data_IF_603865024740
#
_entry.id   IF_603865024740
#
_cell.length_a   1.000
_cell.length_b   1.000
_cell.length_c   1.000
_cell.angle_alpha   90.00
_cell.angle_beta   90.00
_cell.angle_gamma   90.00
#
_symmetry.space_group_name_H-M   'P 1'
#
loop_
_entity.id
_entity.type
_entity.pdbx_description
1 polymer ?
#
# COMPACT_ATOMS: atom_id res chain seq x y z
N UNK A 1 -9.47 14.64 22.64
CA UNK A 1 -10.33 14.97 21.90
C UNK A 1 -11.90 13.92 21.39
N UNK A 2 -12.88 14.42 21.64
CA UNK A 2 -13.74 13.64 22.09
C UNK A 2 -14.75 13.13 20.76
N UNK A 3 -14.97 12.11 20.61
CA UNK A 3 -15.34 11.29 19.21
C UNK A 3 -16.03 12.30 18.28
N UNK A 4 -17.15 12.71 18.61
CA UNK A 4 -18.09 13.54 18.70
C UNK A 4 -17.23 14.93 17.79
N UNK A 5 -15.84 15.33 17.94
CA UNK A 5 -15.17 16.19 17.33
C UNK A 5 -14.75 15.37 16.03
N UNK A 6 -13.94 14.67 16.02
CA UNK A 6 -13.62 13.80 14.68
C UNK A 6 -14.56 13.36 13.67
N UNK A 7 -15.80 13.27 14.63
CA UNK A 7 -16.85 12.67 13.13
C UNK A 7 -17.45 13.87 12.47
N UNK A 8 -17.07 15.39 13.22
CA UNK A 8 -17.36 16.78 12.53
C UNK A 8 -16.40 17.15 11.65
N UNK A 9 -15.22 16.49 11.48
CA UNK A 9 -14.07 17.09 10.77
C UNK A 9 -14.59 16.91 8.77
N UNK A 10 -14.42 17.69 8.61
CA UNK A 10 -14.78 16.96 7.07
C UNK A 10 -13.69 16.31 6.15
N UNK A 11 -13.85 14.99 6.06
CA UNK A 11 -12.88 13.99 5.19
C UNK A 11 -11.54 14.97 4.95
N UNK A 12 -12.45 15.62 3.79
CA UNK A 12 -11.28 16.84 2.87
C UNK A 12 -10.17 17.54 3.77
N UNK A 13 -10.82 18.05 5.13
CA UNK A 13 -10.17 18.68 5.67
C UNK A 13 -8.72 18.23 6.76
N UNK A 14 -8.60 17.16 7.01
CA UNK A 14 -7.83 16.26 7.27
C UNK A 14 -6.65 15.95 6.05
N UNK A 15 -6.78 15.60 4.96
CA UNK A 15 -6.15 15.65 3.69
C UNK A 15 -5.37 16.71 3.44
N UNK A 16 -6.24 18.07 3.52
CA UNK A 16 -5.64 19.64 3.01
C UNK A 16 -4.79 19.48 4.07
N UNK A 17 -4.46 19.26 5.81
CA UNK A 17 -3.89 19.84 6.72
C UNK A 17 -2.53 18.93 6.34
N UNK A 18 -2.54 17.55 6.42
CA UNK A 18 -1.89 16.58 5.59
C UNK A 18 -0.69 17.16 5.14
N UNK A 19 -1.35 17.27 3.53
CA UNK A 19 -0.76 17.89 2.19
C UNK A 19 -0.18 19.03 2.51
N UNK A 20 -0.60 19.93 3.46
CA UNK A 20 0.08 21.71 4.07
C UNK A 20 1.59 21.06 4.59
N UNK A 21 1.33 20.37 5.66
CA UNK A 21 2.38 19.85 6.38
C UNK A 21 3.59 19.24 5.57
N UNK A 22 3.34 18.32 4.49
CA UNK A 22 4.19 17.26 3.71
C UNK A 22 4.70 18.88 2.86
N UNK A 23 4.27 19.61 2.10
CA UNK A 23 4.65 20.81 1.47
C UNK A 23 5.72 21.75 2.37
N UNK A 24 5.04 22.29 3.61
CA UNK A 24 5.89 22.98 4.11
C UNK A 24 7.26 22.13 4.74
N UNK A 25 7.58 20.70 5.12
CA UNK A 25 8.60 19.97 5.29
C UNK A 25 9.04 19.99 4.34
N UNK A 26 8.70 20.08 2.97
CA UNK A 26 9.71 19.71 1.31
C UNK A 26 10.28 21.59 1.47
N UNK A 27 9.35 22.70 1.61
CA UNK A 27 10.24 23.51 1.41
C UNK A 27 11.11 23.63 2.55
N UNK A 28 11.28 23.47 3.69
CA UNK A 28 12.04 23.46 4.94
C UNK A 28 13.56 22.54 4.40
N UNK A 29 13.39 21.65 3.21
CA UNK A 29 14.14 20.62 3.06
C UNK A 29 14.50 19.37 3.83
N UNK A 30 13.64 19.35 4.85
CA UNK A 30 13.25 17.79 5.82
C UNK A 30 12.99 16.38 4.62
N UNK A 31 12.49 17.30 4.16
CA UNK A 31 11.75 16.12 2.71
C UNK A 31 12.26 16.38 1.57
N UNK A 32 12.68 15.90 0.63
CA UNK A 32 13.31 15.78 -0.17
C UNK A 32 12.63 14.81 -1.40
N UNK A 33 12.08 13.76 -1.33
CA UNK A 33 11.39 12.88 -1.69
C UNK A 33 12.34 12.25 -2.95
N UNK A 34 13.30 12.15 -2.72
CA UNK A 34 14.59 10.69 -3.80
C UNK A 34 14.37 9.76 -3.43
N UNK A 35 14.32 9.29 -2.56
CA UNK A 35 13.64 7.67 -2.07
C UNK A 35 12.45 7.90 -1.20
N UNK A 36 11.44 7.45 -2.04
CA UNK A 36 10.10 7.09 -1.26
C UNK A 36 9.52 5.22 -1.29
N UNK A 37 9.28 5.18 -0.51
CA UNK A 37 8.50 3.60 -0.06
C UNK A 37 7.41 3.62 0.05
N UNK A 38 6.76 3.37 -0.71
CA UNK A 38 5.21 2.30 -0.58
C UNK A 38 5.14 1.06 0.16
N UNK A 39 4.12 0.81 1.12
CA UNK A 39 3.79 -0.82 1.70
C UNK A 39 2.17 -0.19 2.52
N UNK A 40 1.94 -1.25 2.60
CA UNK A 40 0.72 -1.28 3.51
C UNK A 40 0.09 -2.42 4.20
N UNK A 41 -0.79 -1.73 5.37
CA UNK A 41 -0.80 -2.60 6.70
C UNK A 41 -2.04 -3.12 6.47
N UNK A 42 -2.91 -3.91 6.83
CA UNK A 42 -4.18 -4.31 7.26
C UNK A 42 -4.58 -3.67 8.51
N UNK A 43 -5.80 -3.00 8.07
CA UNK A 43 -6.66 -2.39 9.03
C UNK A 43 -7.90 -3.11 9.22
N UNK A 44 -7.76 -4.21 10.74
CA UNK A 44 -9.35 -4.58 11.21
C UNK A 44 -9.87 -4.18 11.34
N UNK A 45 -11.14 -4.19 11.31
CA UNK A 45 -12.52 -3.58 11.06
C UNK A 45 -12.97 -3.95 12.44
N UNK A 46 -14.15 -3.22 13.05
CA UNK A 46 -14.33 -3.73 14.40
C UNK A 46 -15.33 -4.81 14.32
N UNK A 47 -15.48 -5.85 14.22
CA UNK A 47 -16.61 -6.61 13.77
C UNK A 47 -16.63 -8.31 14.58
N UNK A 48 -17.39 -8.53 15.10
CA UNK A 48 -17.80 -10.01 15.20
C UNK A 48 -16.84 -11.24 15.01
N UNK A 49 -16.89 -11.11 13.28
CA UNK A 49 -15.84 -12.05 12.83
C UNK A 49 -14.23 -11.48 13.05
N UNK A 50 -13.75 -10.72 13.07
CA UNK A 50 -12.45 -10.41 13.76
C UNK A 50 -12.05 -10.82 14.89
N UNK A 51 -13.08 -11.16 16.13
CA UNK A 51 -12.89 -11.41 17.28
C UNK A 51 -12.58 -12.68 17.32
N UNK A 52 -11.48 -13.16 17.80
CA UNK A 52 -10.69 -13.91 18.15
C UNK A 52 -11.36 -15.32 19.14
N UNK A 53 -12.12 -14.59 19.88
CA UNK A 53 -12.66 -15.63 20.72
C UNK A 53 -14.26 -16.09 20.14
N UNK A 54 -14.65 -15.80 19.10
CA UNK A 54 -15.52 -16.06 17.76
C UNK A 54 -15.54 -17.47 17.41
N UNK A 55 -16.37 -18.28 17.97
CA UNK A 55 -15.89 -19.95 17.35
C UNK A 55 -17.18 -20.21 15.95
N UNK A 56 -18.25 -18.65 15.24
CA UNK A 56 -18.95 -18.88 14.49
C UNK A 56 -18.09 -19.46 13.22
N UNK A 57 -18.28 -20.82 12.76
CA UNK A 57 -18.42 -21.52 11.48
C UNK A 57 -18.10 -20.82 10.35
N UNK A 58 -17.43 -20.35 9.45
CA UNK A 58 -17.18 -19.71 8.15
C UNK A 58 -17.07 -17.96 8.61
N UNK A 59 -16.50 -17.90 9.55
CA UNK A 59 -16.62 -16.35 9.68
C UNK A 59 -16.02 -15.57 8.56
N UNK A 60 -15.17 -16.61 7.68
CA UNK A 60 -14.29 -14.85 6.90
C UNK A 60 -15.12 -16.04 5.66
N UNK A 61 -16.34 -16.12 5.43
CA UNK A 61 -17.05 -16.28 4.08
C UNK A 61 -17.52 -14.97 3.82
N UNK A 62 -17.64 -15.00 2.34
CA UNK A 62 -18.47 -14.12 1.27
C UNK A 62 -19.72 -13.68 1.83
N UNK A 63 -20.60 -14.40 2.06
CA UNK A 63 -22.05 -14.67 2.90
C UNK A 63 -21.91 -14.12 4.27
N UNK A 64 -21.01 -14.33 5.14
CA UNK A 64 -20.86 -13.85 6.12
C UNK A 64 -20.29 -12.47 6.21
N UNK A 65 -20.96 -11.19 5.40
CA UNK A 65 -20.03 -10.32 5.53
C UNK A 65 -20.53 -9.55 6.66
N UNK A 66 -20.18 -8.68 7.54
CA UNK A 66 -20.48 -7.80 8.44
C UNK A 66 -21.44 -6.32 8.79
N UNK A 67 -22.30 -6.90 9.24
CA UNK A 67 -23.37 -5.75 9.49
C UNK A 67 -23.03 -4.75 10.00
N UNK A 68 -22.11 -4.52 10.95
CA UNK A 68 -21.51 -3.50 12.01
C UNK A 68 -20.82 -2.50 10.94
N UNK A 69 -20.63 -2.95 9.95
CA UNK A 69 -19.13 -2.07 8.87
C UNK A 69 -19.62 -2.58 7.24
N UNK A 70 -20.49 -2.32 6.43
CA UNK A 70 -20.91 -2.59 5.55
C UNK A 70 -20.17 -2.48 4.50
N UNK A 71 -18.74 -1.42 4.46
CA UNK A 71 -18.04 -0.80 3.64
C UNK A 71 -16.42 -1.54 4.14
N UNK A 72 -16.33 -2.74 4.94
CA UNK A 72 -14.89 -3.54 4.96
C UNK A 72 -15.21 -4.72 4.28
N UNK A 73 -14.23 -5.44 3.75
CA UNK A 73 -13.92 -6.24 2.58
C UNK A 73 -13.04 -7.47 3.19
N UNK A 74 -13.54 -8.27 2.73
CA UNK A 74 -12.52 -9.82 3.52
C UNK A 74 -11.29 -9.93 2.34
N UNK A 75 -10.16 -9.22 3.54
CA UNK A 75 -8.66 -9.71 3.17
C UNK A 75 -7.89 -10.87 3.47
N UNK A 76 -7.12 -10.91 3.46
CA UNK A 76 -5.96 -12.21 3.58
C UNK A 76 -4.53 -11.45 4.15
N UNK A 77 -3.92 -11.79 5.03
CA UNK A 77 -2.42 -11.24 4.96
C UNK A 77 -1.95 -12.50 5.04
N UNK A 78 -0.86 -12.68 4.37
CA UNK A 78 0.38 -13.00 4.42
C UNK A 78 1.51 -13.13 5.01
N UNK A 79 1.92 -13.84 6.37
CA UNK A 79 3.30 -13.80 7.14
C UNK A 79 3.81 -15.03 6.46
N UNK A 80 5.49 -15.09 6.22
CA UNK A 80 6.00 -16.12 6.24
C UNK A 80 7.08 -16.25 7.64
N UNK A 81 7.34 -17.33 8.47
CA UNK A 81 8.07 -17.04 9.26
C UNK A 81 9.54 -17.60 8.54
N UNK A 82 10.62 -17.87 9.68
CA UNK A 82 12.20 -17.79 9.19
C UNK A 82 12.15 -19.40 8.58
N UNK A 83 11.06 -20.04 8.32
CA UNK A 83 11.31 -21.71 8.17
C UNK A 83 10.54 -21.49 6.35
N UNK A 84 10.35 -20.14 5.92
CA UNK A 84 9.61 -19.92 4.59
C UNK A 84 8.64 -20.63 4.80
N UNK A 85 7.63 -21.12 6.05
CA UNK A 85 6.11 -21.45 5.84
C UNK A 85 4.99 -20.26 5.86
N UNK A 86 4.75 -20.00 5.03
CA UNK A 86 3.11 -19.15 4.78
C UNK A 86 2.39 -19.23 5.70
N UNK A 87 2.01 -18.55 6.55
CA UNK A 87 0.57 -18.58 7.03
C UNK A 87 -0.63 -17.28 6.47
N UNK A 88 -1.58 -17.62 6.42
CA UNK A 88 -2.85 -16.85 5.76
C UNK A 88 -3.76 -16.29 7.14
N UNK A 89 -3.92 -15.37 6.76
CA UNK A 89 -4.68 -14.79 8.42
C UNK A 89 -5.89 -13.95 7.54
N UNK A 90 -6.93 -14.34 7.55
CA UNK A 90 -8.01 -13.91 6.90
C UNK A 90 -8.60 -12.84 8.00
N UNK A 91 -9.19 -11.64 7.58
CA UNK A 91 -9.38 -10.75 8.16
C UNK A 91 -10.62 -9.83 7.52
N UNK A 92 -12.07 -9.14 8.15
CA UNK A 92 -12.68 -8.09 7.31
C UNK A 92 -11.89 -6.69 8.28
N UNK A 93 -11.69 -6.01 6.51
CA UNK A 93 -11.42 -4.48 7.12
C UNK A 93 -10.75 -3.45 5.52
N UNK A 94 -9.62 -3.19 6.15
CA UNK A 94 -8.80 -2.17 4.94
C UNK A 94 -8.00 -2.21 4.83
N UNK A 95 -7.30 -1.82 3.81
CA UNK A 95 -5.60 -1.63 3.93
C UNK A 95 -5.40 0.24 4.43
N UNK A 96 -4.82 0.42 4.87
CA UNK A 96 -3.78 1.53 4.67
C UNK A 96 -2.83 1.57 3.99
N UNK A 97 -2.78 2.27 2.92
CA UNK A 97 -1.21 2.38 2.07
C UNK A 97 -0.49 3.62 2.49
N UNK A 98 1.00 3.63 2.43
CA UNK A 98 1.42 4.84 3.11
C UNK A 98 2.72 4.83 2.10
N UNK A 99 2.78 6.28 1.68
CA UNK A 99 4.10 6.54 1.17
C UNK A 99 4.89 7.30 1.62
N UNK A 100 6.04 6.86 1.90
CA UNK A 100 7.14 7.70 2.74
C UNK A 100 7.72 8.01 2.37
N UNK A 101 8.98 9.43 2.93
CA UNK A 101 10.43 9.42 2.44
C UNK A 101 11.25 8.68 3.29
N UNK A 102 12.04 8.01 2.26
CA UNK A 102 12.71 6.85 3.33
C UNK A 102 13.78 7.06 3.95
N UNK A 103 14.45 8.63 3.71
CA UNK A 103 15.34 9.83 4.62
C UNK A 103 14.85 9.93 5.75
N UNK A 104 14.13 10.87 5.84
CA UNK A 104 13.46 10.95 7.09
C UNK A 104 12.51 10.05 7.79
N UNK A 105 11.97 9.52 6.85
CA UNK A 105 10.53 8.56 7.51
C UNK A 105 8.99 9.06 7.48
N UNK A 106 9.08 10.36 7.01
CA UNK A 106 7.91 11.05 7.28
C UNK A 106 7.29 10.84 6.09
N UNK A 107 5.81 10.09 6.36
CA UNK A 107 4.66 10.26 5.72
C UNK A 107 4.69 11.33 4.57
N UNK A 108 4.21 11.59 3.28
CA UNK A 108 3.88 11.82 2.07
C UNK A 108 2.14 11.65 1.97
N UNK A 109 2.04 10.57 1.83
CA UNK A 109 0.51 10.31 0.82
C UNK A 109 0.15 9.33 2.05
N UNK A 110 -1.39 9.04 2.08
CA UNK A 110 -1.74 8.01 2.53
C UNK A 110 -3.01 7.68 2.11
N UNK A 111 -3.70 6.45 1.61
CA UNK A 111 -4.69 6.09 1.01
C UNK A 111 -4.98 4.82 1.79
N UNK A 112 -6.31 4.80 1.88
CA UNK A 112 -6.93 3.94 2.24
C UNK A 112 -8.23 2.81 1.53
N UNK A 113 -7.77 1.89 1.57
CA UNK A 113 -8.93 1.32 0.53
C UNK A 113 -9.32 -0.02 1.48
N UNK A 114 -10.44 -0.88 0.85
CA UNK A 114 -10.71 -1.72 1.04
C UNK A 114 -9.84 -3.10 1.07
N UNK A 115 -9.97 -4.22 2.10
CA UNK A 115 -9.05 -4.88 2.33
C UNK A 115 -8.52 -5.83 0.74
N UNK A 116 -9.67 -6.07 0.33
CA UNK A 116 -9.53 -6.70 -0.81
C UNK A 116 -9.43 -5.92 -2.61
N UNK A 117 -8.90 -4.87 -2.13
CA UNK A 117 -8.22 -4.54 -3.10
C UNK A 117 -6.51 -4.61 -3.09
N UNK A 118 -6.21 -5.30 -4.47
CA UNK A 118 -4.55 -5.27 -4.44
C UNK A 118 -4.00 -3.78 -4.66
N UNK A 119 -2.68 -4.40 -3.75
CA UNK A 119 -1.61 -3.47 -3.49
C UNK A 119 -1.30 -2.66 -4.45
N UNK A 120 -0.95 -3.24 -6.10
CA UNK A 120 -0.25 -2.44 -6.98
C UNK A 120 -1.36 -1.97 -8.03
N UNK A 121 -2.49 -1.67 -7.45
CA UNK A 121 -3.41 -1.54 -8.60
C UNK A 121 -4.08 0.13 -8.26
N UNK A 122 -3.66 0.48 -7.01
CA UNK A 122 -3.89 1.97 -6.23
C UNK A 122 -1.85 2.47 -6.43
N UNK A 123 -1.31 1.73 -6.07
CA UNK A 123 0.16 2.63 -6.83
C UNK A 123 0.72 3.39 -7.36
N UNK A 124 -0.13 3.73 -8.64
CA UNK A 124 0.03 4.77 -9.39
C UNK A 124 -0.95 5.77 -9.32
N UNK A 125 -2.39 5.93 -8.40
CA UNK A 125 -2.99 6.99 -8.04
C UNK A 125 -2.37 7.25 -6.69
N UNK A 126 -1.62 6.60 -6.06
CA UNK A 126 -1.00 7.57 -4.58
C UNK A 126 0.28 8.04 -5.46
N UNK A 127 0.97 7.56 -6.19
CA UNK A 127 1.91 8.32 -6.45
C UNK A 127 1.82 10.07 -7.65
N UNK A 128 0.77 9.60 -8.35
CA UNK A 128 -0.07 10.83 -8.62
C UNK A 128 -0.95 11.91 -7.80
N UNK A 129 -1.19 11.18 -7.11
CA UNK A 129 -2.34 12.28 -5.80
C UNK A 129 -0.62 13.05 -5.11
N UNK A 130 0.08 12.08 -5.11
CA UNK A 130 1.67 12.74 -3.83
C UNK A 130 2.22 13.77 -4.36
N UNK A 131 2.73 13.30 -6.11
CA UNK A 131 3.56 14.49 -7.10
C UNK A 131 2.94 16.09 -6.92
N UNK A 132 1.12 15.98 -6.62
CA UNK A 132 0.34 17.37 -6.33
C UNK A 132 0.75 18.03 -4.86
N UNK A 133 1.40 16.95 -3.91
CA UNK A 133 2.06 17.75 -3.15
C UNK A 133 3.38 18.45 -2.92
N UNK A 134 4.07 17.55 -3.43
CA UNK A 134 5.24 17.62 -3.67
C UNK A 134 6.31 16.83 -5.18
N UNK A 135 6.98 17.62 -5.45
CA UNK A 135 7.29 16.91 -7.00
C UNK A 135 8.32 15.57 -6.86
N UNK A 136 7.96 14.38 -7.54
CA UNK A 136 8.24 13.44 -7.61
C UNK A 136 9.90 13.03 -8.59
N UNK A 137 9.77 13.97 -9.54
CA UNK A 137 10.58 13.98 -10.59
C UNK A 137 12.46 13.29 -9.62
N UNK A 138 12.36 12.15 -10.54
CA UNK A 138 13.93 11.39 -10.55
C UNK A 138 13.78 10.48 -9.41
N UNK A 139 12.97 10.45 -9.09
CA UNK A 139 12.68 9.61 -7.65
C UNK A 139 13.12 8.18 -7.84
N UNK A 140 14.06 7.54 -6.83
CA UNK A 140 14.25 6.34 -6.38
C UNK A 140 12.55 5.47 -5.89
N UNK A 141 11.70 4.82 -6.12
CA UNK A 141 10.83 4.12 -5.98
C UNK A 141 10.46 3.00 -5.36
N UNK A 142 10.53 2.40 -4.15
CA UNK A 142 11.18 1.28 -3.44
C UNK A 142 9.47 0.58 -3.06
N UNK A 143 9.11 -0.50 -2.96
CA UNK A 143 8.29 -1.21 -2.11
C UNK A 143 8.83 -3.24 -2.69
N UNK A 144 7.24 -3.48 -2.13
CA UNK A 144 7.89 -5.61 -1.62
C UNK A 144 7.14 -5.69 -3.40
N UNK A 145 7.72 -7.10 -3.40
CA UNK A 145 6.93 -8.11 -4.49
C UNK A 145 5.62 -7.40 -5.07
N UNK A 146 4.90 -7.79 -3.90
CA UNK A 146 3.48 -7.23 -3.94
C UNK A 146 3.30 -6.13 -5.23
N UNK A 147 4.08 -5.37 -5.46
CA UNK A 147 3.90 -3.40 -6.31
C UNK A 147 4.64 -4.64 -7.95
N UNK A 148 4.98 -5.56 -7.80
CA UNK A 148 5.82 -6.25 -9.20
C UNK A 148 4.53 -6.05 -10.02
N UNK A 149 4.68 -4.82 -10.84
CA UNK A 149 3.46 -5.06 -11.85
C UNK A 149 4.01 -3.83 -12.98
N UNK A 150 4.14 -4.25 -14.08
CA UNK A 150 4.63 -3.25 -15.54
C UNK A 150 4.20 -1.63 -15.49
N UNK A 151 2.85 -1.57 -14.99
CA UNK A 151 2.56 -0.12 -14.81
C UNK A 151 3.22 0.54 -13.89
N UNK A 152 3.50 -0.11 -12.83
CA UNK A 152 4.62 0.98 -12.49
C UNK A 152 5.78 1.51 -12.83
N UNK A 153 6.69 0.15 -13.01
CA UNK A 153 7.99 0.75 -13.80
C UNK A 153 7.35 1.66 -14.33
N UNK A 154 7.08 1.40 -15.86
CA UNK A 154 6.73 2.21 -16.51
C UNK A 154 6.30 3.79 -16.11
N UNK A 155 5.45 3.84 -15.41
CA UNK A 155 4.74 5.09 -14.59
C UNK A 155 5.73 6.13 -14.46
N UNK A 156 6.55 5.14 -13.31
CA UNK A 156 7.69 5.51 -12.28
C UNK A 156 8.91 6.26 -13.53
N UNK A 157 9.04 5.54 -14.69
CA UNK A 157 9.94 5.70 -15.61
C UNK A 157 9.64 6.90 -16.06
N UNK A 158 8.36 6.29 -17.03
CA UNK A 158 7.79 7.79 -18.24
C UNK A 158 7.65 8.76 -17.41
N UNK A 159 6.80 9.16 -16.30
CA UNK A 159 6.26 10.06 -15.73
C UNK A 159 6.85 11.28 -15.16
N UNK A 160 7.70 10.05 -14.25
CA UNK A 160 8.50 10.77 -13.00
C UNK A 160 10.05 10.53 -13.10
N UNK A 161 10.31 10.64 -14.20
CA UNK A 161 11.97 10.28 -15.10
C UNK A 161 12.67 9.14 -13.76
N UNK A 162 11.84 8.63 -13.48
CA UNK A 162 12.42 7.54 -11.85
C UNK A 162 13.12 6.67 -11.85
N UNK A 163 13.14 5.72 -10.97
CA UNK A 163 13.82 4.13 -10.88
C UNK A 163 13.08 3.63 -9.96
N UNK A 164 12.39 2.58 -10.59
CA UNK A 164 11.75 1.62 -9.54
C UNK A 164 12.38 0.35 -9.09
N UNK A 165 12.89 -0.06 -7.95
CA UNK A 165 13.43 -1.38 -7.08
C UNK A 165 12.54 -1.71 -6.02
N UNK A 166 11.92 -3.05 -7.24
CA UNK A 166 10.61 -3.57 -6.73
C UNK A 166 11.37 -5.24 -6.87
N UNK A 167 11.43 -6.33 -6.22
CA UNK A 167 11.62 -7.69 -5.89
C UNK A 167 10.71 -8.24 -7.03
N UNK A 168 10.98 -9.32 -8.01
CA UNK A 168 10.63 -9.76 -9.01
C UNK A 168 9.78 -10.98 -8.01
N UNK A 169 8.84 -11.40 -8.93
CA UNK A 169 8.05 -12.64 -8.40
C UNK A 169 8.15 -13.58 -9.29
N UNK A 170 8.17 -14.78 -8.18
CA UNK A 170 9.07 -15.78 -8.85
C UNK A 170 8.41 -16.21 -10.31
N UNK A 171 7.58 -16.20 -10.87
CA UNK A 171 6.97 -16.66 -12.26
C UNK A 171 7.73 -15.87 -13.33
N UNK A 172 8.26 -14.39 -12.92
CA UNK A 172 9.16 -13.58 -13.92
C UNK A 172 10.29 -14.27 -13.76
N UNK A 173 10.66 -14.52 -13.00
CA UNK A 173 12.25 -15.34 -12.75
C UNK A 173 12.72 -16.56 -13.52
N UNK A 174 11.68 -16.93 -13.80
CA UNK A 174 12.09 -18.16 -14.77
C UNK A 174 11.46 -18.15 -15.92
N UNK A 175 11.04 -17.04 -16.32
CA UNK A 175 10.76 -16.65 -18.05
C UNK A 175 12.19 -16.21 -18.94
N UNK A 176 12.70 -14.72 -17.80
CA UNK A 176 14.06 -14.30 -17.80
C UNK A 176 15.27 -15.55 -18.15
N UNK A 177 15.27 -16.52 -17.40
CA UNK A 177 16.10 -17.41 -17.18
C UNK A 177 16.27 -18.19 -18.27
N UNK A 178 15.06 -18.95 -18.96
CA UNK A 178 14.47 -19.44 -20.08
C UNK A 178 14.64 -18.53 -21.22
N UNK A 179 14.79 -17.67 -21.46
CA UNK A 179 14.66 -16.62 -22.59
C UNK A 179 16.31 -16.53 -23.02
N UNK A 180 17.13 -16.51 -21.78
CA UNK A 180 18.95 -16.38 -22.18
C UNK A 180 19.49 -17.68 -22.62
N UNK A 181 18.55 -18.73 -22.92
CA UNK A 181 19.11 -19.75 -23.46
C UNK A 181 19.91 -19.49 -24.71
N UNK A 182 21.33 -20.00 -24.35
CA UNK A 182 22.31 -19.98 -25.07
C UNK A 182 22.12 -20.55 -26.67
N UNK A 183 22.65 -20.30 -27.45
CA UNK A 183 22.90 -20.75 -28.80
C UNK A 183 23.67 -22.07 -28.80
N UNK A 184 23.17 -23.31 -29.35
CA UNK A 184 23.77 -24.21 -29.25
C UNK A 184 25.12 -24.26 -30.41
N UNK A 185 25.97 -24.69 -29.98
CA UNK A 185 27.92 -24.23 -30.88
C UNK A 185 27.89 -26.27 -31.06
#
# INVERSE_FOLDING_TARGET
MTDTTVRQLDKGALKAVMADLVRQLYELGIVDASFIGLDSTPVMANTKQNNPKSFAKSKFSKENHPKSDPDCALGVHSASNQHNERRYEFYWGYKNHVLVDCISGLPLYELTTQANIMDSTVAVDILAAANQILPLQGCSFLADKGYDAKIIYNTVKSVYDGEAFIPLKKTQFQEQSASSGQPDL
#
